data_IF_545609066648
#
_entry.id   IF_545609066648
#
_cell.length_a   1.000
_cell.length_b   1.000
_cell.length_c   1.000
_cell.angle_alpha   90.00
_cell.angle_beta   90.00
_cell.angle_gamma   90.00
#
_symmetry.space_group_name_H-M   'P 1'
#
loop_
_entity.id
_entity.type
_entity.pdbx_description
1 polymer ?
#
# COMPACT_ATOMS: atom_id res chain seq x y z
N UNK A 1 10.16 19.98 -7.99
CA UNK A 1 9.47 18.93 -8.65
C UNK A 1 9.85 17.13 -7.67
N UNK A 2 9.36 17.13 -6.90
CA UNK A 2 9.13 15.85 -6.07
C UNK A 2 9.09 14.73 -6.29
N UNK A 3 9.49 13.71 -5.72
CA UNK A 3 9.18 12.19 -6.14
C UNK A 3 9.21 11.34 -4.97
N UNK A 4 8.22 10.39 -4.62
CA UNK A 4 7.25 9.66 -3.43
C UNK A 4 7.55 8.59 -3.52
N UNK A 5 7.96 7.91 -2.69
CA UNK A 5 7.99 6.47 -2.64
C UNK A 5 6.80 6.15 -0.91
N UNK A 6 5.74 5.77 -1.47
CA UNK A 6 4.72 5.48 -0.43
C UNK A 6 5.37 3.60 -0.03
N UNK A 7 5.64 3.78 1.45
CA UNK A 7 5.74 2.58 1.53
C UNK A 7 4.99 1.83 3.05
N UNK A 8 3.94 1.22 3.08
CA UNK A 8 3.04 0.49 3.79
C UNK A 8 3.46 -0.31 4.75
N UNK A 9 3.67 0.30 6.11
CA UNK A 9 3.87 -0.37 7.23
C UNK A 9 2.81 -1.59 7.74
N UNK A 10 3.35 -2.92 8.10
CA UNK A 10 2.90 -4.37 8.35
C UNK A 10 2.19 -4.41 6.64
N UNK A 11 2.02 -5.63 6.20
CA UNK A 11 1.64 -6.22 5.54
C UNK A 11 0.06 -6.03 5.64
N UNK A 12 -0.89 -5.40 5.12
CA UNK A 12 -2.73 -5.48 5.31
C UNK A 12 -3.00 -6.50 4.54
N UNK A 13 -3.98 -7.21 5.78
CA UNK A 13 -4.65 -8.28 4.34
C UNK A 13 -5.88 -7.84 3.92
N UNK A 14 -6.19 -8.40 2.68
CA UNK A 14 -7.22 -7.76 2.21
C UNK A 14 -8.49 -7.81 2.24
N UNK A 15 -8.67 -9.37 3.62
CA UNK A 15 -9.86 -9.46 4.62
C UNK A 15 -10.19 -8.31 5.57
N UNK A 16 -8.92 -7.86 6.29
CA UNK A 16 -9.32 -6.50 6.93
C UNK A 16 -9.38 -5.28 5.75
N UNK A 17 -8.74 -5.01 4.73
CA UNK A 17 -9.36 -4.12 4.05
C UNK A 17 -10.62 -4.00 3.17
N UNK A 18 -11.22 -5.08 3.20
CA UNK A 18 -12.58 -5.26 2.30
C UNK A 18 -13.80 -5.06 3.86
N UNK A 19 -13.73 -5.34 4.68
CA UNK A 19 -14.20 -5.07 5.94
C UNK A 19 -14.34 -3.35 6.58
N UNK A 20 -13.34 -3.10 6.65
CA UNK A 20 -13.12 -1.78 6.30
C UNK A 20 -13.22 -0.30 5.23
N UNK A 21 -12.94 -0.35 4.73
CA UNK A 21 -12.99 -0.17 3.40
C UNK A 21 -14.98 -0.13 2.41
N UNK A 22 -15.19 1.26 1.81
CA UNK A 22 -16.30 0.90 0.90
C UNK A 22 -15.87 0.55 -0.57
N UNK A 23 -16.43 -0.05 -1.62
CA UNK A 23 -16.14 -0.28 -2.75
C UNK A 23 -15.87 -1.49 -3.13
N UNK A 24 -15.44 -2.10 -4.95
CA UNK A 24 -15.47 -3.50 -5.07
C UNK A 24 -14.11 -3.93 -3.92
N UNK A 25 -14.70 -4.90 -3.51
CA UNK A 25 -13.81 -6.17 -2.93
C UNK A 25 -12.48 -6.49 -3.50
N UNK A 26 -10.96 -6.16 -2.91
CA UNK A 26 -9.91 -6.16 -3.54
C UNK A 26 -9.77 -7.63 -3.18
N UNK A 27 -8.74 -8.90 -3.96
CA UNK A 27 -8.36 -9.53 -4.04
C UNK A 27 -7.09 -9.83 -4.74
N UNK A 28 -5.92 -10.40 -3.99
CA UNK A 28 -5.01 -10.63 -4.47
C UNK A 28 -4.33 -12.33 -4.00
N UNK A 29 -3.32 -12.75 -4.91
CA UNK A 29 -2.83 -13.97 -4.81
C UNK A 29 -2.55 -14.10 -3.39
N UNK A 30 -1.63 -13.33 -2.69
CA UNK A 30 -1.44 -13.44 -1.09
C UNK A 30 -2.00 -13.37 -0.31
N UNK A 31 -3.49 -12.62 -0.25
CA UNK A 31 -4.03 -11.90 0.40
C UNK A 31 -3.57 -10.83 0.97
N UNK A 32 -3.03 -10.04 0.50
CA UNK A 32 -2.65 -9.37 0.94
C UNK A 32 -2.39 -7.67 0.20
N UNK A 33 -2.34 -6.62 0.71
CA UNK A 33 -2.75 -5.95 -0.34
C UNK A 33 -1.09 -5.12 -0.82
N UNK A 34 0.02 -5.56 0.27
CA UNK A 34 1.42 -5.07 -0.19
C UNK A 34 1.75 -3.39 -0.50
N UNK A 35 2.35 -2.87 -1.52
CA UNK A 35 2.03 -1.87 -1.80
C UNK A 35 0.63 -1.04 -2.18
N UNK A 36 -0.39 -1.95 -2.46
CA UNK A 36 -1.51 -1.24 -3.21
C UNK A 36 -2.73 -0.29 -2.55
N UNK A 37 -2.49 -0.58 -0.98
CA UNK A 37 -2.78 0.29 0.02
C UNK A 37 -2.50 1.39 -0.52
N UNK A 38 -1.34 2.19 -1.14
CA UNK A 38 -1.40 3.45 -1.59
C UNK A 38 -2.09 3.45 -3.22
N UNK A 39 -2.82 2.81 -3.97
CA UNK A 39 -3.09 3.07 -5.78
C UNK A 39 -4.02 4.28 -5.52
N UNK A 40 -4.86 4.32 -4.51
CA UNK A 40 -5.50 6.12 -4.94
C UNK A 40 -4.76 7.28 -4.35
N UNK A 41 -3.63 7.15 -3.71
CA UNK A 41 -2.80 8.32 -3.41
C UNK A 41 -1.43 8.55 -4.31
N UNK A 42 -0.96 7.34 -4.77
CA UNK A 42 -0.01 7.22 -6.66
C UNK A 42 -1.09 8.15 -7.51
N UNK A 43 -2.27 7.65 -7.74
CA UNK A 43 -2.97 8.16 -8.63
C UNK A 43 -3.21 9.50 -8.87
N UNK A 44 -3.64 10.38 -7.05
CA UNK A 44 -4.13 11.43 -7.60
C UNK A 44 -2.78 12.58 -7.02
N UNK A 45 -1.52 11.73 -6.78
CA UNK A 45 -0.04 12.27 -7.04
C UNK A 45 0.26 12.73 -8.28
N UNK A 46 0.21 11.81 -9.09
CA UNK A 46 0.52 11.32 -10.93
C UNK A 46 -0.17 12.62 -11.15
N UNK A 47 -1.64 12.53 -10.71
CA UNK A 47 -2.55 13.61 -11.48
C UNK A 47 -2.30 15.35 -11.36
N UNK A 48 -1.89 15.42 -10.23
CA UNK A 48 -0.46 16.32 -10.08
C UNK A 48 0.84 16.61 -10.76
N UNK A 49 1.04 15.61 -11.67
CA UNK A 49 2.19 15.67 -12.15
C UNK A 49 3.47 15.24 -11.34
N UNK A 50 3.52 14.64 -10.22
CA UNK A 50 4.27 14.23 -9.30
C UNK A 50 4.35 12.49 -9.54
N UNK A 51 6.25 12.21 -9.32
CA UNK A 51 6.50 10.61 -9.65
C UNK A 51 6.17 9.93 -8.13
N UNK A 52 5.31 9.19 -8.26
CA UNK A 52 4.85 8.39 -7.14
C UNK A 52 4.95 6.87 -7.32
N UNK A 53 5.42 6.40 -6.23
CA UNK A 53 5.81 4.72 -6.61
C UNK A 53 5.45 4.27 -5.20
N UNK A 54 4.76 3.15 -5.12
CA UNK A 54 3.93 2.13 -4.12
C UNK A 54 4.66 0.74 -3.73
N UNK A 55 6.24 0.53 -3.21
CA UNK A 55 6.76 -0.93 -3.59
C UNK A 55 6.01 -1.69 -2.91
N UNK A 56 5.80 -3.34 -2.87
CA UNK A 56 5.67 -4.24 -2.70
C UNK A 56 7.12 -4.85 -1.36
N UNK A 57 6.92 -4.58 -0.69
CA UNK A 57 7.68 -5.17 0.71
C UNK A 57 8.01 -6.66 0.87
N UNK A 58 8.77 -7.51 0.71
CA UNK A 58 9.04 -8.94 0.51
C UNK A 58 9.09 -8.82 1.91
N UNK A 59 9.62 -8.94 2.86
CA UNK A 59 10.01 -9.42 4.35
C UNK A 59 9.85 -7.80 4.66
N UNK A 60 9.00 -7.78 6.05
CA UNK A 60 9.10 -6.19 6.96
C UNK A 60 9.85 -7.18 8.42
N UNK A 61 10.69 -6.76 8.70
CA UNK A 61 11.23 -7.31 9.83
C UNK A 61 11.00 -5.81 10.92
N UNK A 62 10.35 -6.24 12.38
CA UNK A 62 10.03 -5.82 13.25
C UNK A 62 11.63 -6.29 14.21
N UNK A 63 12.33 -5.23 14.85
CA UNK A 63 13.20 -5.41 15.85
C UNK A 63 12.73 -5.04 17.27
N UNK A 64 12.19 -5.94 18.11
CA UNK A 64 11.90 -5.50 19.35
C UNK A 64 13.58 -5.42 20.29
N UNK A 65 13.78 -4.12 20.44
CA UNK A 65 14.82 -4.00 21.67
C UNK A 65 14.19 -3.88 22.65
N UNK A 66 14.78 -4.80 23.39
CA UNK A 66 14.49 -5.55 24.56
C UNK A 66 15.41 -5.10 25.93
#
# INVERSE_FOLDING_TARGET
MATFVLVHGHNMSTETWNKLTVGDPIHTEDGHLGGRYWDGTVSALKAHNYRAFAPRLYHESIHTVL
#
